data_IF_546275842972
#
_entry.id   IF_546275842972
#
_cell.length_a   1.000
_cell.length_b   1.000
_cell.length_c   1.000
_cell.angle_alpha   90.00
_cell.angle_beta   90.00
_cell.angle_gamma   90.00
#
_symmetry.space_group_name_H-M   'P 1'
#
loop_
_entity.id
_entity.type
_entity.pdbx_description
1 polymer ?
#
# COMPACT_ATOMS: atom_id res chain seq x y z
N UNK A 1 12.06 20.55 18.73
CA UNK A 1 12.13 19.08 18.77
C UNK A 1 12.34 19.68 17.42
N UNK A 2 13.30 18.28 16.85
CA UNK A 2 13.87 17.80 15.90
C UNK A 2 13.22 17.38 14.87
N UNK A 3 12.57 18.06 13.50
CA UNK A 3 11.73 17.83 12.46
C UNK A 3 12.63 16.13 11.86
N UNK A 4 11.97 14.92 11.84
CA UNK A 4 12.42 14.60 10.99
C UNK A 4 13.06 14.51 9.82
N UNK A 5 14.09 14.42 9.21
CA UNK A 5 14.78 14.80 8.39
C UNK A 5 13.77 14.39 7.11
N UNK A 6 13.45 14.57 6.21
CA UNK A 6 12.69 14.09 5.21
C UNK A 6 13.61 13.29 4.10
N UNK A 7 13.13 11.79 3.61
CA UNK A 7 14.12 11.29 2.88
C UNK A 7 14.27 11.88 1.36
N UNK A 8 13.89 13.04 0.87
CA UNK A 8 13.78 13.90 -0.28
C UNK A 8 13.58 15.43 -0.06
N UNK A 9 14.86 15.94 -0.82
CA UNK A 9 15.27 17.51 -0.65
C UNK A 9 14.26 18.74 -1.46
N UNK A 10 12.87 18.04 -2.40
CA UNK A 10 12.26 18.90 -3.04
C UNK A 10 10.87 18.91 -2.08
N UNK A 11 9.82 19.35 -3.11
CA UNK A 11 8.56 19.51 -2.01
C UNK A 11 7.94 18.31 -1.80
N UNK A 12 7.04 19.19 -0.61
CA UNK A 12 6.00 17.83 0.12
C UNK A 12 5.34 17.05 -0.69
N UNK A 13 5.06 17.60 -1.69
CA UNK A 13 4.34 16.12 -2.31
C UNK A 13 5.21 15.64 -4.08
N UNK A 14 6.13 15.77 -3.62
CA UNK A 14 7.25 15.20 -4.85
C UNK A 14 7.69 16.37 -5.65
N UNK A 15 7.50 15.96 -6.77
CA UNK A 15 7.53 17.41 -8.04
C UNK A 15 6.57 18.37 -7.55
N UNK A 16 5.50 18.67 -6.77
CA UNK A 16 4.32 19.51 -6.63
C UNK A 16 4.50 20.04 -5.19
N UNK A 17 3.92 21.54 -4.65
CA UNK A 17 3.76 21.89 -4.07
C UNK A 17 2.79 21.70 -2.58
N UNK A 18 1.51 21.34 -3.61
CA UNK A 18 0.38 21.10 -2.88
C UNK A 18 -0.42 19.67 -3.34
N UNK A 19 -1.27 18.52 -2.89
CA UNK A 19 -1.86 17.38 -2.75
C UNK A 19 -2.61 17.55 -4.33
N UNK A 20 -3.57 18.34 -4.38
CA UNK A 20 -4.65 18.88 -5.44
C UNK A 20 -3.51 18.91 -6.61
N UNK A 21 -1.91 19.06 -6.68
CA UNK A 21 -1.71 19.23 -7.79
C UNK A 21 -1.66 18.15 -8.17
N UNK A 22 -1.60 16.96 -7.20
CA UNK A 22 -0.89 15.36 -7.57
C UNK A 22 -1.75 14.69 -8.49
N UNK A 23 -3.08 14.98 -8.56
CA UNK A 23 -4.19 14.04 -9.27
C UNK A 23 -3.93 14.24 -10.67
N UNK A 24 -2.78 15.37 -11.25
CA UNK A 24 -2.74 15.54 -12.40
C UNK A 24 -1.40 14.79 -12.95
N UNK A 25 -0.83 14.55 -12.17
CA UNK A 25 0.82 14.13 -12.16
C UNK A 25 0.95 12.85 -12.95
N UNK A 26 -0.09 11.93 -13.19
CA UNK A 26 0.39 10.88 -13.97
C UNK A 26 1.10 11.30 -15.50
N UNK A 27 0.10 12.50 -15.88
CA UNK A 27 0.40 12.68 -17.58
C UNK A 27 1.38 13.48 -17.27
N UNK A 28 2.28 14.72 -16.15
CA UNK A 28 3.15 15.29 -16.46
C UNK A 28 4.00 15.22 -15.98
N UNK A 29 4.06 14.03 -14.89
CA UNK A 29 5.11 13.47 -14.27
C UNK A 29 5.47 12.17 -15.01
N UNK A 30 4.46 11.46 -15.07
CA UNK A 30 4.77 10.01 -15.62
C UNK A 30 4.21 9.43 -16.81
N UNK A 31 4.32 10.39 -17.68
CA UNK A 31 4.02 10.04 -18.99
C UNK A 31 4.19 8.90 -20.09
N UNK A 32 5.82 8.85 -19.83
CA UNK A 32 6.03 7.14 -19.95
C UNK A 32 6.27 5.96 -19.61
N UNK A 33 5.28 6.10 -18.06
CA UNK A 33 5.08 4.96 -17.14
C UNK A 33 5.10 3.89 -17.49
N UNK A 34 5.76 3.01 -17.24
CA UNK A 34 5.84 1.33 -17.79
C UNK A 34 4.36 1.05 -17.40
N UNK A 35 3.18 0.50 -18.64
CA UNK A 35 2.38 -0.05 -18.39
C UNK A 35 2.21 -1.51 -18.29
N UNK A 36 1.99 -1.69 -16.62
CA UNK A 36 2.06 -3.66 -16.04
C UNK A 36 0.29 -3.35 -17.06
N UNK A 37 0.06 -4.67 -17.46
CA UNK A 37 -1.12 -4.99 -18.30
C UNK A 37 -1.62 -6.21 -17.33
N UNK A 38 -0.76 -7.06 -16.55
CA UNK A 38 -1.63 -8.45 -15.91
C UNK A 38 -1.02 -8.32 -14.73
N UNK A 39 -2.32 -9.02 -14.00
CA UNK A 39 -2.01 -9.25 -12.74
C UNK A 39 -1.10 -9.84 -12.50
N UNK A 40 -0.44 -10.95 -13.53
CA UNK A 40 1.33 -12.11 -12.86
C UNK A 40 1.99 -10.78 -13.73
N UNK A 41 2.09 -9.93 -14.02
CA UNK A 41 3.61 -8.83 -14.07
C UNK A 41 3.39 -8.09 -12.64
N UNK A 42 2.64 -7.72 -12.07
CA UNK A 42 1.97 -7.07 -10.88
C UNK A 42 3.35 -8.32 -10.06
N UNK A 43 2.44 -9.10 -9.86
CA UNK A 43 2.59 -10.72 -8.94
C UNK A 43 4.22 -10.73 -9.34
N UNK A 44 4.90 -10.63 -10.20
CA UNK A 44 6.38 -10.91 -10.18
C UNK A 44 7.13 -9.69 -10.37
N UNK A 45 6.67 -8.32 -10.14
CA UNK A 45 7.48 -7.56 -9.21
C UNK A 45 7.01 -7.72 -7.66
N UNK A 46 6.22 -7.92 -7.54
CA UNK A 46 5.42 -8.12 -5.45
C UNK A 46 6.71 -9.39 -5.55
N UNK A 47 7.22 -10.18 -5.99
CA UNK A 47 8.32 -11.57 -5.42
C UNK A 47 9.35 -11.31 -5.48
N UNK A 48 9.87 -10.33 -6.67
CA UNK A 48 11.36 -9.90 -6.68
C UNK A 48 11.74 -8.57 -5.58
N UNK A 49 10.72 -8.59 -4.91
CA UNK A 49 11.17 -6.70 -4.15
C UNK A 49 10.70 -7.25 -2.56
N UNK A 50 11.86 -6.87 -1.87
CA UNK A 50 11.91 -7.01 -0.37
C UNK A 50 10.77 -6.64 0.26
N UNK A 51 10.15 -7.46 0.65
CA UNK A 51 8.73 -7.48 1.86
C UNK A 51 9.12 -7.33 3.45
N UNK A 52 8.70 -6.76 4.43
CA UNK A 52 9.49 -6.38 5.92
C UNK A 52 8.07 -6.45 6.37
N UNK A 53 8.14 -7.10 7.69
CA UNK A 53 7.14 -7.19 8.37
C UNK A 53 7.25 -6.10 9.30
N UNK A 54 5.39 -4.96 9.58
CA UNK A 54 4.89 -3.70 9.71
C UNK A 54 5.14 -3.87 11.19
N UNK A 55 5.99 -4.03 11.78
CA UNK A 55 6.13 -4.56 13.30
C UNK A 55 5.56 -2.76 14.27
N UNK A 56 5.46 -1.41 13.93
CA UNK A 56 4.41 0.13 13.90
C UNK A 56 3.19 0.18 13.40
N UNK A 57 2.97 -1.46 12.97
CA UNK A 57 1.67 -0.95 12.04
C UNK A 57 0.46 -2.22 12.98
N UNK A 58 0.02 -2.59 14.20
CA UNK A 58 -0.67 -3.48 14.48
C UNK A 58 -2.30 -2.63 14.18
N UNK A 59 -2.09 -1.47 14.14
CA UNK A 59 -3.84 -1.07 13.42
C UNK A 59 -3.91 -0.37 12.63
N UNK A 60 -2.88 -0.80 11.24
CA UNK A 60 -2.68 -0.14 9.96
C UNK A 60 -4.36 -0.88 9.62
N UNK A 61 -4.91 -0.55 8.22
CA UNK A 61 -6.09 -1.33 8.01
C UNK A 61 -6.25 -2.97 7.46
N UNK A 62 -6.34 -3.76 8.53
CA UNK A 62 -6.93 -4.72 8.74
C UNK A 62 -8.06 -4.51 8.51
N UNK A 63 -9.01 -6.27 8.63
CA UNK A 63 -9.78 -6.44 8.21
C UNK A 63 -10.82 -5.49 8.91
N UNK A 64 -12.45 -4.94 8.33
CA UNK A 64 -12.95 -3.74 9.18
C UNK A 64 -13.68 -4.21 10.36
N UNK A 65 -13.23 -3.81 11.80
CA UNK A 65 -14.11 -4.05 12.71
C UNK A 65 -13.40 -3.17 13.80
N UNK A 66 -13.80 -1.69 14.28
CA UNK A 66 -13.59 -1.02 15.55
C UNK A 66 -13.47 -0.74 16.82
N UNK A 67 -14.22 -2.52 16.85
CA UNK A 67 -14.48 -3.30 18.57
C UNK A 67 -13.60 -3.39 19.17
N UNK A 68 -12.16 -3.94 18.95
CA UNK A 68 -11.11 -5.06 19.10
C UNK A 68 -10.06 -4.31 19.63
N UNK A 69 -9.64 -2.89 18.78
CA UNK A 69 -8.79 -2.11 18.95
C UNK A 69 -8.03 -2.34 20.20
N UNK A 70 -8.07 -2.94 21.48
CA UNK A 70 -7.68 -2.58 22.78
C UNK A 70 -7.19 -4.02 22.82
N UNK A 71 -7.12 -5.17 22.07
CA UNK A 71 -6.83 -6.40 22.67
C UNK A 71 -5.76 -7.11 21.77
N UNK A 72 -4.97 -6.35 20.67
CA UNK A 72 -4.15 -6.73 19.58
C UNK A 72 -3.15 -6.92 20.09
N UNK A 73 -2.22 -7.50 21.07
CA UNK A 73 -0.80 -7.88 21.21
C UNK A 73 -0.39 -8.83 20.44
N UNK A 74 -0.94 -9.71 19.95
CA UNK A 74 -0.52 -11.27 20.10
C UNK A 74 -1.17 -11.84 18.24
N UNK A 75 -2.12 -11.61 17.41
CA UNK A 75 -2.44 -11.91 16.51
C UNK A 75 -3.26 -10.94 15.21
N UNK A 76 -2.33 -10.22 14.79
CA UNK A 76 -2.63 -9.36 13.29
C UNK A 76 -2.26 -10.10 12.24
N UNK A 77 -3.34 -10.00 11.23
CA UNK A 77 -2.47 -10.32 10.12
C UNK A 77 -1.00 -9.78 9.90
N UNK A 78 -0.83 -10.63 9.27
CA UNK A 78 0.76 -10.54 9.52
C UNK A 78 1.15 -9.24 7.96
N UNK A 79 0.89 -7.94 8.38
CA UNK A 79 0.92 -7.24 7.55
C UNK A 79 2.61 -6.88 7.32
N UNK A 80 2.78 -6.98 5.87
CA UNK A 80 4.25 -6.69 4.90
C UNK A 80 3.89 -5.21 4.26
N UNK A 81 5.10 -4.57 4.61
CA UNK A 81 5.34 -3.64 3.47
C UNK A 81 6.78 -3.69 2.43
N UNK A 82 6.46 -3.56 1.02
CA UNK A 82 7.86 -2.80 0.50
C UNK A 82 8.17 -1.24 0.45
N UNK A 83 9.37 -1.29 0.44
CA UNK A 83 9.93 0.60 0.45
C UNK A 83 10.35 0.81 -1.38
N UNK A 84 9.54 2.01 -1.64
CA UNK A 84 10.38 2.40 -2.64
C UNK A 84 11.86 2.89 -2.88
N UNK A 85 12.24 2.97 -2.01
CA UNK A 85 14.06 3.14 -2.04
C UNK A 85 14.38 1.71 -2.22
N UNK A 86 13.97 0.92 -1.88
CA UNK A 86 14.52 -0.40 -1.59
C UNK A 86 14.60 -1.29 -3.36
N UNK A 87 13.38 -0.42 -4.29
CA UNK A 87 13.65 -0.71 -5.73
C UNK A 87 14.36 -0.41 -6.67
N UNK A 88 14.94 -1.33 -7.60
CA UNK A 88 15.85 -1.01 -8.09
C UNK A 88 15.83 -0.33 -9.39
N UNK A 89 14.68 0.05 -9.80
CA UNK A 89 13.73 0.87 -10.53
C UNK A 89 12.37 1.67 -10.02
N UNK A 90 12.94 2.97 -9.79
CA UNK A 90 11.76 3.39 -9.38
C UNK A 90 10.19 3.66 -9.93
N UNK A 91 10.25 3.60 -11.13
CA UNK A 91 9.22 3.62 -12.59
C UNK A 91 7.97 2.48 -12.26
N UNK A 92 8.70 1.35 -11.89
CA UNK A 92 8.25 -0.42 -11.77
C UNK A 92 7.49 -0.12 -10.79
N UNK A 93 7.92 0.45 -9.36
CA UNK A 93 7.51 0.73 -8.22
C UNK A 93 6.28 1.64 -8.43
N UNK A 94 6.33 2.76 -9.09
CA UNK A 94 5.31 3.63 -9.67
C UNK A 94 4.23 2.84 -10.46
N UNK A 95 4.77 2.41 -11.49
CA UNK A 95 3.33 1.35 -12.32
C UNK A 95 2.85 0.16 -11.21
N UNK A 96 3.84 -0.53 -10.21
CA UNK A 96 2.62 -1.41 -9.53
C UNK A 96 1.84 -0.63 -8.87
N UNK A 97 1.90 0.49 -7.83
CA UNK A 97 1.02 1.30 -7.35
C UNK A 97 -0.27 2.20 -8.37
N UNK A 98 0.26 2.37 -9.21
CA UNK A 98 -0.72 3.17 -10.28
C UNK A 98 -1.69 1.44 -10.66
N UNK A 99 -1.23 0.41 -10.79
CA UNK A 99 -2.21 -0.51 -11.36
C UNK A 99 -3.28 -1.12 -10.36
N UNK A 100 -2.55 -0.78 -8.87
CA UNK A 100 -2.97 -1.27 -8.08
C UNK A 100 -4.65 0.14 -7.90
N UNK A 101 -4.16 1.13 -8.03
CA UNK A 101 -5.41 1.71 -8.00
C UNK A 101 -6.40 1.52 -9.02
N UNK A 102 -6.03 1.49 -10.56
CA UNK A 102 -6.40 1.04 -11.76
C UNK A 102 -7.98 -0.20 -11.41
N UNK A 103 -7.12 -1.06 -10.93
CA UNK A 103 -7.53 -2.36 -10.79
C UNK A 103 -7.85 -2.95 -9.55
N UNK A 104 -7.97 -2.25 -8.54
CA UNK A 104 -8.07 -2.49 -6.93
C UNK A 104 -9.75 -2.25 -7.21
N UNK A 105 -9.71 -3.14 -5.27
CA UNK A 105 -11.42 -2.35 -5.36
C UNK A 105 -11.24 -2.01 -3.97
N UNK A 106 -12.23 -0.45 -3.62
CA UNK A 106 -12.46 0.30 -2.71
C UNK A 106 -12.83 -0.44 -1.40
N UNK A 107 -12.23 -0.17 -0.03
CA UNK A 107 -12.54 -1.23 1.11
C UNK A 107 -12.39 -0.27 1.89
N UNK A 108 -13.36 -0.05 2.59
CA UNK A 108 -13.64 1.16 3.85
C UNK A 108 -12.41 0.64 5.31
N UNK A 109 -11.86 1.10 6.05
CA UNK A 109 -10.88 1.06 7.25
C UNK A 109 -11.25 2.41 8.12
N UNK A 110 -12.10 2.00 8.58
CA UNK A 110 -11.94 3.30 10.03
C UNK A 110 -12.72 3.92 9.84
N UNK A 111 -13.26 3.67 8.75
CA UNK A 111 -14.10 5.19 7.56
C UNK A 111 -13.67 5.71 6.83
N UNK A 112 -12.34 5.25 6.34
CA UNK A 112 -11.71 5.59 5.15
C UNK A 112 -11.30 4.66 3.68
N UNK A 113 -11.20 5.20 2.82
CA UNK A 113 -11.40 4.62 1.66
C UNK A 113 -9.87 3.98 1.81
N UNK A 114 -9.58 3.23 1.14
CA UNK A 114 -8.25 2.27 0.53
C UNK A 114 -8.41 1.41 -0.59
N UNK A 115 -7.81 1.70 -1.77
CA UNK A 115 -7.68 0.75 -3.04
C UNK A 115 -6.98 -0.30 -2.77
N UNK A 116 -7.73 -1.72 -2.29
CA UNK A 116 -6.79 -3.16 -2.65
C UNK A 116 -7.04 -3.69 -3.95
N UNK A 117 -5.92 -4.24 -4.08
CA UNK A 117 -5.96 -5.33 -5.14
C UNK A 117 -5.73 -6.29 -4.83
N UNK A 118 -6.23 -7.86 -5.01
CA UNK A 118 -6.21 -9.28 -4.92
C UNK A 118 -5.36 -10.35 -5.72
N UNK A 119 -4.35 -10.44 -5.29
CA UNK A 119 -3.68 -11.11 -6.29
C UNK A 119 -2.76 -12.32 -5.69
N UNK A 120 -2.94 -13.60 -6.12
CA UNK A 120 -1.59 -14.52 -5.20
C UNK A 120 -1.74 -15.19 -3.98
N UNK A 121 -3.15 -15.25 -3.66
CA UNK A 121 -2.84 -15.31 -1.91
C UNK A 121 -2.81 -13.79 -1.15
N UNK A 122 -2.67 -12.34 -1.80
CA UNK A 122 -2.08 -11.35 -1.23
C UNK A 122 -3.31 -10.43 -1.21
N UNK A 123 -3.60 -9.40 -0.30
CA UNK A 123 -4.24 -7.91 -0.99
C UNK A 123 -2.89 -7.21 -0.85
N UNK A 124 -3.07 -6.44 -2.03
CA UNK A 124 -1.57 -5.15 -1.79
C UNK A 124 -2.26 -3.54 -1.90
N UNK A 125 -1.88 -2.60 -1.81
CA UNK A 125 -2.51 -1.47 -1.16
C UNK A 125 -0.74 -0.19 -1.11
N UNK A 126 -1.18 0.80 -1.10
CA UNK A 126 -0.42 1.86 -0.75
C UNK A 126 -1.72 2.90 -0.07
N UNK A 127 -0.91 3.99 1.07
CA UNK A 127 -1.54 4.49 1.46
C UNK A 127 -2.99 5.92 1.16
N UNK A 128 -2.98 5.73 -0.79
CA UNK A 128 -3.86 7.03 -0.88
C UNK A 128 -3.02 8.23 -1.47
N UNK A 129 -1.45 8.30 -1.03
CA UNK A 129 -0.73 9.33 -1.70
C UNK A 129 -0.35 9.52 -2.77
N UNK A 130 -0.23 10.76 -2.95
CA UNK A 130 0.05 11.07 -4.35
C UNK A 130 1.51 10.08 -5.28
N UNK A 131 1.16 9.84 -6.20
CA UNK A 131 2.15 9.03 -7.17
C UNK A 131 3.97 9.51 -6.61
N UNK A 132 3.99 10.59 -6.83
CA UNK A 132 5.11 11.37 -6.49
C UNK A 132 5.99 10.81 -4.98
N UNK A 133 5.05 10.66 -3.85
CA UNK A 133 4.91 10.83 -2.49
C UNK A 133 4.75 9.30 -1.80
N UNK A 134 4.29 8.55 -2.88
CA UNK A 134 4.26 7.19 -2.56
C UNK A 134 5.44 6.58 -1.77
N UNK A 135 5.75 6.00 -1.11
CA UNK A 135 6.88 5.62 -0.48
C UNK A 135 6.93 4.10 -0.16
N UNK A 136 5.66 3.47 -0.50
CA UNK A 136 5.37 1.95 0.25
C UNK A 136 4.19 1.13 -0.21
N UNK A 137 4.21 -0.03 -0.52
CA UNK A 137 3.18 -0.91 -0.84
C UNK A 137 3.07 -1.94 0.17
N UNK A 138 1.77 -1.70 0.70
CA UNK A 138 1.67 -2.83 1.69
C UNK A 138 0.93 -4.02 0.87
N UNK A 139 1.13 -5.05 2.03
CA UNK A 139 0.40 -5.90 1.54
C UNK A 139 0.30 -7.38 2.96
N UNK A 140 -0.96 -8.00 2.70
CA UNK A 140 -1.64 -8.52 3.75
C UNK A 140 -2.16 -10.25 3.05
N UNK A 141 -1.80 -11.23 3.77
CA UNK A 141 -2.57 -12.72 3.15
C UNK A 141 -4.05 -12.30 3.18
N UNK A 142 -4.67 -12.82 2.07
CA UNK A 142 -6.24 -12.82 1.77
C UNK A 142 -6.36 -14.55 0.74
N UNK A 143 -7.51 -14.76 2.06
CA UNK A 143 -8.11 -14.61 2.50
C UNK A 143 -7.61 -14.06 3.93
N UNK A 144 -7.98 -13.91 5.00
CA UNK A 144 -6.94 -13.53 5.84
C UNK A 144 -6.89 -14.80 7.09
N UNK A 145 -5.64 -15.42 7.31
CA UNK A 145 -5.85 -16.52 8.31
C UNK A 145 -6.46 -16.25 10.01
N UNK A 146 -6.62 -14.95 10.41
CA UNK A 146 -7.44 -14.79 11.69
C UNK A 146 -8.86 -14.23 11.54
N UNK A 147 -9.03 -13.68 10.23
CA UNK A 147 -10.63 -12.92 10.17
C UNK A 147 -11.13 -13.84 9.24
N UNK A 148 -12.79 -14.32 9.11
CA UNK A 148 -13.57 -14.45 8.28
C UNK A 148 -14.19 -13.27 7.36
N UNK A 149 -14.50 -12.97 6.47
CA UNK A 149 -15.65 -11.82 5.31
C UNK A 149 -15.64 -11.24 6.27
N UNK A 150 -16.59 -11.07 6.95
CA UNK A 150 -16.91 -10.03 8.43
C UNK A 150 -16.55 -9.97 9.45
N UNK A 151 -15.13 -10.43 9.87
CA UNK A 151 -14.40 -9.87 10.63
C UNK A 151 -14.50 -10.55 11.98
N UNK A 152 -14.99 -11.80 11.62
CA UNK A 152 -15.10 -12.38 13.02
C UNK A 152 -13.87 -13.68 13.02
N UNK A 153 -13.33 -13.42 14.20
CA UNK A 153 -11.77 -14.22 14.48
C UNK A 153 -12.17 -15.69 13.93
N UNK A 154 -11.56 -16.00 13.03
CA UNK A 154 -11.52 -17.93 12.66
C UNK A 154 -10.87 -18.86 13.89
N UNK A 155 -12.02 -19.35 13.99
CA UNK A 155 -10.98 -20.35 15.69
C UNK A 155 -10.13 -21.19 15.27
N UNK A 156 -9.34 -21.33 16.25
CA UNK A 156 -7.95 -22.02 16.05
C UNK A 156 -8.40 -23.12 16.69
#
# INVERSE_FOLDING_TARGET
MKGRKRDWEGPPFGKHEFQDQCDQCLFECWQELPRIERLADLGAHMDQNDFRFAKTMPDAPHWEYPRLARYFERHTDEIHYTLRKTWENDEEFVACVQFIRDHGNVEYFWGKPYTKLEHGGYKYWSMGYPLDVTIIINRAEHPSPVFDEVGNRLAK
#
